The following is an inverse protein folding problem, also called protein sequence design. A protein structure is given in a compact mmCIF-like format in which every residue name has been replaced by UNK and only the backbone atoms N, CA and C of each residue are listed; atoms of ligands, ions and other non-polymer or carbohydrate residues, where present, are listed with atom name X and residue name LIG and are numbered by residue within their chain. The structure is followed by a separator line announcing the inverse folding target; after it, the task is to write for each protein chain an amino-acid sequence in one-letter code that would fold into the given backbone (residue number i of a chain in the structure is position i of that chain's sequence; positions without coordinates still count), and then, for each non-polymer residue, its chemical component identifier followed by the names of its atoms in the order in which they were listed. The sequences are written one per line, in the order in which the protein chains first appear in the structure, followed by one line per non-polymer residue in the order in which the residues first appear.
data_IF_467157711457
#
_entry.id   IF_467157711457
#
_cell.length_a   1.000
_cell.length_b   1.000
_cell.length_c   1.000
_cell.angle_alpha   90.00
_cell.angle_beta   90.00
_cell.angle_gamma   90.00
#
_symmetry.space_group_name_H-M   'P 1'
#
loop_
_entity.id
_entity.type
_entity.pdbx_description
1 polymer ?
#
# COMPACT_ATOMS: atom_id res chain seq x y z
N UNK A 1 -14.24 4.72 4.07
CA UNK A 1 -13.28 5.46 4.06
C UNK A 1 -12.05 4.76 3.86
N UNK A 2 -11.29 4.87 2.30
CA UNK A 2 -10.70 4.19 1.65
C UNK A 2 -9.52 5.02 1.99
N UNK A 3 -8.56 4.88 3.31
CA UNK A 3 -7.35 5.73 3.87
C UNK A 3 -6.17 5.17 2.86
N UNK A 4 -6.04 5.23 1.73
CA UNK A 4 -4.62 5.22 1.53
C UNK A 4 -4.27 6.58 0.94
N UNK A 5 -4.21 7.19 2.02
CA UNK A 5 -3.29 8.30 2.50
C UNK A 5 -1.89 7.98 1.81
N UNK A 6 -1.05 7.91 1.03
CA UNK A 6 -0.01 8.47 0.18
C UNK A 6 -0.55 9.74 0.15
N UNK A 7 0.55 10.79 0.98
CA UNK A 7 0.96 11.93 0.45
C UNK A 7 1.63 12.40 0.08
N UNK A 8 1.39 12.22 -1.36
CA UNK A 8 2.24 12.48 -2.75
C UNK A 8 2.22 14.08 -2.85
N UNK A 9 3.41 14.35 -2.08
CA UNK A 9 4.19 15.40 -1.95
C UNK A 9 5.79 14.98 -2.77
N UNK A 10 5.76 14.79 -3.60
CA UNK A 10 7.17 14.03 -4.16
C UNK A 10 8.27 15.04 -5.05
N UNK A 11 8.37 16.43 -4.41
CA UNK A 11 9.26 18.05 -4.50
C UNK A 11 10.78 16.96 -3.85
N UNK A 12 10.08 16.16 -2.86
CA UNK A 12 11.20 16.23 -2.13
C UNK A 12 11.54 14.66 -2.47
N UNK A 13 11.14 13.85 -3.38
CA UNK A 13 11.59 12.41 -3.24
C UNK A 13 13.12 11.72 -2.99
N UNK A 14 13.83 12.20 -3.28
CA UNK A 14 15.20 11.69 -3.23
C UNK A 14 15.72 11.68 -1.62
N UNK A 15 15.34 12.88 -1.07
CA UNK A 15 15.18 12.87 0.47
C UNK A 15 14.06 11.87 1.03
N UNK A 16 13.09 11.38 0.61
CA UNK A 16 11.91 10.65 1.37
C UNK A 16 12.50 9.33 0.89
N UNK A 17 12.88 8.92 0.01
CA UNK A 17 13.62 7.56 -0.35
C UNK A 17 14.92 7.29 0.88
N UNK A 18 15.90 8.18 0.73
CA UNK A 18 16.80 8.18 1.90
C UNK A 18 16.53 7.76 3.16
N UNK A 19 15.26 8.61 3.44
CA UNK A 19 14.18 8.60 5.26
C UNK A 19 13.91 7.10 5.01
N UNK A 20 13.39 6.69 3.98
CA UNK A 20 12.37 5.06 3.88
C UNK A 20 13.71 3.93 4.11
N UNK A 21 14.84 4.39 3.36
CA UNK A 21 16.03 3.02 3.71
C UNK A 21 16.78 3.32 4.89
N UNK A 22 16.62 4.39 5.75
CA UNK A 22 17.08 4.74 7.24
C UNK A 22 16.02 4.46 8.06
N UNK A 23 14.37 4.65 7.82
CA UNK A 23 13.99 3.77 8.70
C UNK A 23 13.78 2.43 8.64
N UNK A 24 14.04 1.77 7.37
CA UNK A 24 14.08 0.45 6.79
C UNK A 24 15.36 -0.54 7.63
N UNK A 25 16.51 0.21 7.88
CA UNK A 25 17.67 -0.21 8.58
C UNK A 25 17.63 -0.16 10.02
N UNK A 26 16.65 0.79 10.79
CA UNK A 26 16.50 1.07 11.92
C UNK A 26 15.17 -0.35 12.56
N UNK A 27 14.82 -0.17 11.52
CA UNK A 27 13.49 -1.44 11.86
C UNK A 27 14.45 -2.48 11.86
N UNK A 28 14.86 -3.28 11.05
CA UNK A 28 16.21 -4.30 10.71
C UNK A 28 16.66 -4.30 12.33
N UNK A 29 17.56 -3.14 12.58
CA UNK A 29 18.31 -3.29 13.61
C UNK A 29 17.28 -3.21 15.06
N UNK A 30 16.68 -2.67 15.06
CA UNK A 30 15.57 -3.20 15.68
C UNK A 30 14.69 -4.55 16.52
N UNK A 31 15.18 -5.35 15.19
CA UNK A 31 14.78 -6.54 15.07
C UNK A 31 12.51 -6.14 14.59
N UNK A 32 12.41 -5.04 15.01
CA UNK A 32 10.88 -5.09 14.34
C UNK A 32 10.90 -5.28 12.86
N UNK A 33 9.45 -5.39 12.53
CA UNK A 33 8.86 -5.94 10.91
C UNK A 33 9.14 -5.04 10.30
N UNK A 34 9.40 -5.02 9.37
CA UNK A 34 9.77 -3.82 8.27
C UNK A 34 8.72 -3.40 7.73
N UNK A 35 8.81 -1.70 7.17
CA UNK A 35 7.40 -1.47 6.87
C UNK A 35 7.37 -2.03 5.30
N UNK A 36 8.81 -1.81 5.02
CA UNK A 36 8.53 -2.42 3.23
C UNK A 36 8.87 -4.17 3.31
N UNK A 37 7.47 -4.38 2.20
CA UNK A 37 7.55 -5.68 2.25
C UNK A 37 8.66 -6.13 1.29
N UNK A 38 8.55 -7.78 1.04
CA UNK A 38 9.23 -8.27 -0.32
C UNK A 38 9.21 -8.20 -1.80
N UNK A 39 8.00 -7.92 -1.90
CA UNK A 39 7.58 -7.96 -2.98
C UNK A 39 7.55 -6.10 -3.47
N UNK A 40 7.83 -5.45 -2.70
CA UNK A 40 7.90 -3.89 -2.79
C UNK A 40 9.41 -3.33 -3.11
N UNK A 41 10.06 -4.13 -2.06
CA UNK A 41 11.35 -4.27 -1.74
C UNK A 41 12.31 -4.21 -3.11
N UNK A 42 11.61 -4.34 -4.11
CA UNK A 42 12.36 -4.20 -5.49
C UNK A 42 12.15 -3.11 -5.94
N UNK A 43 10.94 -2.08 -5.88
CA UNK A 43 10.91 -1.19 -6.05
C UNK A 43 11.52 -0.09 -5.52
N UNK A 44 12.21 -0.04 -4.45
CA UNK A 44 13.08 0.91 -3.69
C UNK A 44 14.13 0.85 -3.82
N UNK A 45 14.96 1.71 -4.23
CA UNK A 45 16.77 2.02 -3.93
C UNK A 45 17.45 1.54 -2.49
N UNK A 46 16.97 -0.23 -2.73
CA UNK A 46 17.61 -0.82 -1.01
C UNK A 46 18.41 -1.62 -1.22
N UNK A 47 19.66 -1.98 -0.85
CA UNK A 47 21.03 -3.02 -0.94
C UNK A 47 20.41 -4.24 -0.59
N UNK A 48 21.10 -5.13 -1.60
CA UNK A 48 20.82 -7.00 -1.62
C UNK A 48 20.48 -7.15 -0.51
N UNK A 49 21.34 -6.78 0.34
CA UNK A 49 21.65 -7.91 1.83
C UNK A 49 20.43 -6.75 2.61
N UNK A 50 20.17 -5.46 2.60
CA UNK A 50 18.53 -5.11 3.43
C UNK A 50 17.62 -6.03 2.65
N UNK A 51 17.46 -6.01 1.75
CA UNK A 51 16.30 -7.25 0.47
C UNK A 51 16.17 -8.39 0.85
N UNK A 52 17.37 -9.07 1.26
CA UNK A 52 17.32 -10.70 1.59
C UNK A 52 17.24 -10.68 3.53
N UNK A 53 17.43 -9.41 4.04
CA UNK A 53 16.87 -9.52 5.74
C UNK A 53 15.11 -8.99 5.65
N UNK A 54 14.82 -7.75 4.28
CA UNK A 54 13.40 -7.84 4.85
C UNK A 54 12.46 -9.43 4.50
N UNK A 55 12.80 -9.98 3.40
CA UNK A 55 12.63 -11.26 3.09
C UNK A 55 12.96 -12.17 4.28
N UNK A 56 13.43 -12.63 4.62
CA UNK A 56 13.90 -13.24 6.30
C UNK A 56 12.73 -12.70 6.82
N UNK A 57 12.42 -11.44 7.33
CA UNK A 57 11.63 -11.32 8.34
C UNK A 57 10.02 -11.19 8.02
N UNK A 58 10.24 -11.31 6.60
CA UNK A 58 9.12 -11.61 6.04
C UNK A 58 9.00 -13.54 6.14
N UNK A 59 9.88 -14.25 6.56
CA UNK A 59 9.77 -15.28 5.60
C UNK A 59 8.94 -16.23 6.07
N UNK A 60 7.72 -16.71 7.21
CA UNK A 60 6.57 -17.42 7.07
C UNK A 60 5.51 -16.59 5.83
N UNK A 61 5.55 -15.71 5.69
CA UNK A 61 5.04 -15.28 3.89
C UNK A 61 5.81 -15.64 2.70
N UNK A 62 7.00 -16.01 2.51
CA UNK A 62 7.74 -16.22 1.75
C UNK A 62 8.12 -18.17 1.64
N UNK A 63 7.94 -18.79 2.31
CA UNK A 63 7.93 -20.25 2.72
C UNK A 63 6.64 -20.65 2.23
N UNK A 64 5.55 -20.27 2.44
CA UNK A 64 4.34 -20.70 1.92
C UNK A 64 3.69 -20.36 0.37
N UNK A 65 3.92 -19.39 0.32
CA UNK A 65 3.57 -18.60 -0.96
C UNK A 65 4.42 -18.42 -2.28
N UNK A 66 5.78 -18.62 -1.92
CA UNK A 66 7.00 -18.69 -2.97
C UNK A 66 7.70 -19.95 -3.40
N UNK A 67 7.98 -20.59 -2.43
CA UNK A 67 8.20 -22.16 -2.69
C UNK A 67 7.77 -23.22 -2.52
N UNK A 68 6.48 -23.46 -2.23
CA UNK A 68 5.14 -23.59 -2.34
C UNK A 68 5.33 -24.84 -0.70
N UNK A 69 5.86 -25.07 0.37
CA UNK A 69 6.55 -25.32 0.98
C UNK A 69 4.73 -25.95 2.22
N UNK A 70 4.25 -26.94 1.87
CA UNK A 70 2.87 -26.90 2.61
C UNK A 70 2.84 -28.15 3.70
N UNK A 71 4.76 -28.44 4.22
CA UNK A 71 5.02 -29.47 5.63
C UNK A 71 3.85 -28.28 6.23
N UNK A 72 3.43 -29.12 7.27
CA UNK A 72 2.44 -29.00 8.96
C UNK A 72 1.57 -27.45 8.09
N UNK A 73 1.01 -27.71 7.50
CA UNK A 73 0.34 -26.39 6.84
C UNK A 73 -0.94 -26.24 7.85
N UNK A 74 -2.04 -27.00 8.35
CA UNK A 74 -3.14 -27.16 9.03
C UNK A 74 -2.56 -26.32 10.22
N UNK A 75 -1.13 -26.91 11.11
CA UNK A 75 -1.06 -26.58 12.16
C UNK A 75 -0.51 -25.18 12.37
N UNK A 76 -0.10 -24.46 10.81
CA UNK A 76 0.45 -23.49 10.35
C UNK A 76 -0.53 -22.20 10.74
N UNK A 77 -1.25 -22.53 10.08
CA UNK A 77 -2.46 -21.85 9.92
C UNK A 77 -3.64 -21.48 11.22
N UNK A 78 -3.71 -22.71 11.89
CA UNK A 78 -3.88 -22.41 13.55
C UNK A 78 -3.44 -21.28 14.39
N UNK A 79 -1.84 -21.63 14.26
CA UNK A 79 -1.32 -20.77 15.01
C UNK A 79 -1.59 -19.07 14.50
N UNK A 80 -1.63 -18.88 13.01
CA UNK A 80 -1.41 -18.08 12.34
C UNK A 80 -2.63 -17.18 13.07
N UNK A 81 -3.81 -18.23 13.01
CA UNK A 81 -5.12 -17.39 13.35
C UNK A 81 -5.40 -17.16 14.53
N UNK A 82 -4.04 -17.64 16.05
CA UNK A 82 -4.40 -17.61 17.64
C UNK A 82 -3.50 -16.35 17.49
N UNK A 83 -2.29 -16.46 16.70
CA UNK A 83 -1.61 -14.97 16.69
C UNK A 83 -1.69 -13.33 16.41
N UNK A 84 -2.71 -13.43 14.91
CA UNK A 84 -3.68 -12.46 14.82
C UNK A 84 -4.50 -12.50 15.96
N UNK A 85 -5.57 -13.11 16.10
CA UNK A 85 -6.88 -12.97 17.39
C UNK A 85 -6.08 -12.35 18.60
N UNK A 86 -4.85 -12.97 19.41
CA UNK A 86 -4.22 -12.43 19.96
C UNK A 86 -3.95 -10.56 19.72
N UNK A 87 -3.31 -10.42 18.88
CA UNK A 87 -3.00 -9.42 18.29
C UNK A 87 -4.01 -8.18 18.51
N UNK A 88 -5.41 -8.66 17.66
CA UNK A 88 -6.58 -7.68 17.43
C UNK A 88 -6.85 -7.52 18.78
N UNK A 89 -6.99 -8.85 19.65
CA UNK A 89 -7.41 -8.16 21.25
C UNK A 89 -6.45 -7.33 21.95
N UNK A 90 -5.19 -7.39 22.12
CA UNK A 90 -4.08 -6.69 22.65
C UNK A 90 -4.25 -5.15 21.81
N UNK A 91 -5.24 -5.14 21.19
CA UNK A 91 -5.28 -3.37 19.97
C UNK A 91 -3.88 -3.77 18.95
N UNK A 92 -2.84 -4.32 19.42
CA UNK A 92 -1.39 -4.24 18.59
C UNK A 92 -1.78 -4.18 16.67
N UNK A 93 -0.91 -4.15 16.59
CA UNK A 93 -1.03 -4.06 14.54
C UNK A 93 -0.59 -5.23 14.33
N UNK A 94 -1.62 -6.09 13.76
CA UNK A 94 -1.76 -7.33 13.38
C UNK A 94 -0.17 -7.46 12.08
N UNK A 95 0.44 -8.64 12.52
CA UNK A 95 1.71 -9.38 11.45
C UNK A 95 1.12 -9.52 10.49
N UNK A 96 -0.08 -10.14 10.39
CA UNK A 96 -0.83 -9.99 8.72
C UNK A 96 -1.46 -8.91 8.22
N UNK A 97 -0.64 -8.72 6.64
CA UNK A 97 -1.16 -7.49 6.25
C UNK A 97 -2.45 -8.14 5.29
N UNK A 98 -3.39 -6.43 5.20
CA UNK A 98 -4.93 -6.56 4.76
C UNK A 98 -4.48 -7.52 3.16
N UNK A 99 -3.90 -7.24 2.22
CA UNK A 99 -3.73 -8.38 1.33
C UNK A 99 -3.25 -9.56 1.34
N UNK A 100 -2.56 -10.04 2.39
CA UNK A 100 -2.34 -11.65 2.43
C UNK A 100 -3.43 -12.25 3.24
N UNK A 101 -4.42 -11.42 4.39
CA UNK A 101 -5.33 -11.69 5.13
C UNK A 101 -6.59 -12.56 3.93
N UNK A 102 -6.42 -12.75 2.84
CA UNK A 102 -7.47 -13.51 2.10
C UNK A 102 -6.79 -14.44 1.55
N UNK A 103 -5.87 -14.98 1.93
CA UNK A 103 -5.18 -16.60 1.77
C UNK A 103 -4.92 -17.29 2.91
N UNK A 104 -5.76 -17.15 3.77
CA UNK A 104 -5.85 -17.03 5.25
C UNK A 104 -6.70 -17.51 5.90
N UNK A 105 -7.74 -18.90 6.63
CA UNK A 105 -8.27 -19.28 6.66
C UNK A 105 -8.85 -17.99 8.14
N UNK A 106 -9.36 -16.81 7.84
CA UNK A 106 -9.55 -15.99 8.74
C UNK A 106 -11.14 -15.63 8.23
N UNK A 107 -11.67 -15.06 9.65
CA UNK A 107 -13.16 -14.48 9.44
C UNK A 107 -13.58 -13.41 8.55
N UNK A 108 -14.64 -12.76 7.54
CA UNK A 108 -14.66 -12.06 7.52
C UNK A 108 -14.46 -10.51 8.62
N UNK A 109 -15.22 -10.93 9.41
CA UNK A 109 -14.65 -9.86 10.64
C UNK A 109 -13.29 -9.51 11.21
N UNK A 110 -12.25 -10.85 11.17
CA UNK A 110 -11.25 -10.17 10.99
C UNK A 110 -10.38 -9.89 10.21
N UNK A 111 -10.51 -10.04 8.76
CA UNK A 111 -10.28 -9.49 7.93
C UNK A 111 -10.47 -7.73 7.97
N UNK A 112 -11.68 -7.52 8.46
CA UNK A 112 -11.83 -5.91 8.56
C UNK A 112 -10.94 -5.60 9.34
N UNK A 113 -11.33 -6.17 10.38
CA UNK A 113 -10.39 -5.73 12.03
C UNK A 113 -8.74 -5.47 11.52
N UNK A 114 -8.26 -6.56 10.96
CA UNK A 114 -7.03 -5.79 10.17
C UNK A 114 -7.18 -4.80 9.29
N UNK A 115 -7.39 -4.95 8.03
CA UNK A 115 -7.65 -3.55 7.49
C UNK A 115 -7.77 -1.79 7.82
N UNK A 116 -9.16 -2.05 9.25
CA UNK A 116 -9.15 -1.06 9.70
C UNK A 116 -7.79 -0.72 10.94
N UNK A 117 -6.96 -1.55 11.72
CA UNK A 117 -5.86 -1.54 12.31
C UNK A 117 -5.02 -0.60 11.23
N UNK A 118 -4.93 -1.33 9.85
CA UNK A 118 -3.84 -0.54 9.46
C UNK A 118 -4.16 0.87 8.42
N UNK A 119 -5.05 0.69 8.35
CA UNK A 119 -6.15 2.64 8.25
C UNK A 119 -5.56 3.33 9.13
N UNK A 120 -5.79 3.03 10.63
CA UNK A 120 -5.41 3.82 11.65
C UNK A 120 -4.14 3.91 11.68
N UNK A 121 -3.06 3.44 11.32
CA UNK A 121 -2.28 3.79 11.43
C UNK A 121 -1.54 4.75 10.71
N UNK A 122 -2.47 4.70 9.19
CA UNK A 122 -2.43 5.68 8.24
C UNK A 122 -2.53 6.82 8.92
N UNK A 123 -3.61 7.30 9.41
CA UNK A 123 -4.27 8.27 10.07
C UNK A 123 -3.35 8.64 11.06
N UNK A 124 -2.97 8.28 11.67
CA UNK A 124 -1.95 8.55 12.74
C UNK A 124 -0.16 9.37 12.51
N UNK A 125 -0.18 8.23 11.54
CA UNK A 125 1.02 9.44 10.37
C UNK A 125 0.60 10.43 10.05
N UNK A 126 -0.42 10.87 9.02
CA UNK A 126 -0.97 11.89 8.74
C UNK A 126 -1.12 12.95 9.19
N UNK A 127 -1.77 12.73 10.99
CA UNK A 127 -1.72 13.65 11.88
C UNK A 127 -0.71 15.03 12.32
N UNK A 128 0.50 13.64 11.94
CA UNK A 128 1.81 14.64 12.46
C UNK A 128 2.04 16.13 11.81
N UNK A 129 1.49 15.68 10.40
CA UNK A 129 1.65 17.13 9.49
C UNK A 129 0.64 18.54 9.42
N UNK A 130 -0.14 17.64 10.87
CA UNK A 130 -1.03 18.80 11.72
C UNK A 130 -2.04 19.88 10.22
N UNK A 131 -2.39 19.47 9.34
CA UNK A 131 -2.65 19.88 8.28
C UNK A 131 -4.36 20.12 8.01
N UNK A 132 -4.91 21.15 7.95
CA UNK A 132 -6.49 21.34 8.12
C UNK A 132 -7.04 20.02 7.20
N UNK A 133 -8.26 20.53 7.89
CA UNK A 133 -9.38 19.45 6.65
C UNK A 133 -9.72 20.40 5.81
N UNK A 134 -9.21 19.78 4.43
CA UNK A 134 -9.51 20.07 2.94
C UNK A 134 -10.87 20.52 3.12
N UNK A 135 -11.68 21.56 2.44
CA UNK A 135 -12.63 21.97 2.11
C UNK A 135 -13.01 20.99 0.37
N UNK A 136 -14.06 20.36 0.13
CA UNK A 136 -14.59 19.82 -1.07
C UNK A 136 -15.56 20.16 -1.53
N UNK A 137 -15.52 20.37 -2.38
CA UNK A 137 -17.15 20.87 -3.37
C UNK A 137 -18.36 20.14 -2.81
N UNK A 138 -19.27 20.47 -2.39
CA UNK A 138 -20.89 19.76 -1.89
C UNK A 138 -21.24 18.31 -3.07
N UNK A 139 -21.52 17.69 -2.59
CA UNK A 139 -22.25 16.30 -3.56
C UNK A 139 -22.88 16.87 -5.05
N UNK A 140 -23.71 18.14 -5.11
CA UNK A 140 -24.45 18.41 -5.69
C UNK A 140 -23.93 19.89 -6.80
N UNK A 141 -22.41 20.07 -6.24
CA UNK A 141 -21.76 21.44 -6.82
C UNK A 141 -21.53 20.86 -8.26
N UNK A 142 -21.41 19.98 -9.08
CA UNK A 142 -21.48 19.89 -10.16
C UNK A 142 -22.52 20.18 -11.24
N UNK A 143 -22.70 21.63 -11.90
CA UNK A 143 -23.89 22.01 -12.20
C UNK A 143 -23.79 21.82 -14.31
N UNK A 144 -24.91 21.96 -14.80
CA UNK A 144 -24.89 21.44 -15.84
C UNK A 144 -24.03 22.14 -17.14
N UNK A 145 -23.40 21.77 -17.69
CA UNK A 145 -22.26 22.43 -18.23
C UNK A 145 -20.92 21.84 -17.73
N UNK A 146 -20.97 21.87 -16.22
CA UNK A 146 -19.15 21.93 -15.24
C UNK A 146 -19.33 20.01 -15.78
N UNK A 147 -17.60 20.09 -15.98
CA UNK A 147 -17.09 18.80 -16.11
C UNK A 147 -16.70 18.02 -14.68
N UNK A 148 -17.19 16.94 -14.58
CA UNK A 148 -16.67 16.27 -13.59
C UNK A 148 -15.04 15.82 -13.43
N UNK A 149 -14.33 16.04 -12.24
CA UNK A 149 -12.97 15.89 -12.19
C UNK A 149 -12.96 14.42 -11.16
N UNK A 150 -12.26 13.24 -12.35
CA UNK A 150 -11.97 12.15 -11.19
C UNK A 150 -10.64 12.02 -11.86
N UNK A 151 -10.06 11.86 -10.26
CA UNK A 151 -8.15 11.67 -9.98
C UNK A 151 -8.36 9.99 -10.02
N UNK A 152 -7.36 9.60 -10.76
CA UNK A 152 -7.00 8.04 -10.68
C UNK A 152 -5.55 8.13 -9.61
N UNK A 153 -5.23 7.80 -8.87
CA UNK A 153 -4.17 7.78 -7.88
C UNK A 153 -3.73 5.94 -7.78
N UNK A 154 -2.88 6.04 -8.56
CA UNK A 154 -1.56 4.29 -8.61
C UNK A 154 -0.44 4.92 -8.55
N UNK A 155 0.10 3.93 -7.78
CA UNK A 155 1.54 3.42 -7.99
C UNK A 155 2.38 2.68 -9.47
N UNK A 156 1.12 2.34 -9.99
CA UNK A 156 1.37 0.63 -10.72
C UNK A 156 1.08 1.68 -12.32
N UNK A 157 1.49 2.85 -12.58
CA UNK A 157 1.37 3.43 -13.74
C UNK A 157 2.08 3.19 -14.52
N UNK A 158 2.54 2.39 -15.55
CA UNK A 158 3.59 1.81 -16.72
C UNK A 158 3.80 0.22 -16.90
N UNK A 159 4.41 -0.36 -16.76
CA UNK A 159 4.25 -2.00 -16.88
C UNK A 159 4.03 -2.56 -15.86
N UNK A 160 2.64 -2.93 -15.08
CA UNK A 160 2.34 -3.48 -13.64
C UNK A 160 0.75 -3.84 -14.76
N UNK A 161 0.75 -5.24 -13.98
CA UNK A 161 -0.97 -5.72 -14.25
C UNK A 161 -1.98 -4.71 -13.98
N UNK A 162 -1.81 -3.47 -12.73
CA UNK A 162 -3.04 -2.15 -13.49
C UNK A 162 -3.51 -1.62 -14.19
N UNK A 163 -1.95 -1.13 -14.80
CA UNK A 163 -1.70 -0.47 -15.88
C UNK A 163 -2.71 -1.31 -17.61
N UNK A 164 -1.92 -2.46 -17.75
CA UNK A 164 -2.75 -3.79 -18.82
C UNK A 164 -4.01 -3.62 -18.72
N UNK A 165 -4.51 -3.77 -17.50
CA UNK A 165 -6.13 -3.73 -17.58
C UNK A 165 -7.41 -2.17 -17.35
N UNK A 166 -6.31 -1.18 -17.50
CA UNK A 166 -7.03 0.18 -16.83
C UNK A 166 -6.47 1.37 -17.83
N UNK A 167 -5.27 1.00 -18.82
CA UNK A 167 -4.67 2.06 -19.24
C UNK A 167 -5.50 2.94 -20.71
N UNK A 168 -6.68 2.23 -21.28
CA UNK A 168 -7.57 2.88 -22.22
C UNK A 168 -8.53 3.46 -21.45
N UNK A 169 -8.90 2.93 -20.25
CA UNK A 169 -10.19 3.67 -19.45
C UNK A 169 -9.76 5.29 -19.61
N UNK A 170 -8.81 5.69 -19.31
CA UNK A 170 -8.68 7.46 -18.72
C UNK A 170 -8.72 7.93 -20.28
N UNK A 171 -8.30 7.52 -21.62
CA UNK A 171 -8.63 7.99 -22.65
C UNK A 171 -9.81 8.03 -23.24
N UNK A 172 -11.34 6.69 -22.89
CA UNK A 172 -12.45 6.50 -23.28
C UNK A 172 -13.43 7.41 -22.60
N UNK A 173 -12.86 8.08 -21.52
CA UNK A 173 -13.89 9.41 -20.93
C UNK A 173 -14.58 10.71 -22.08
N UNK A 174 -16.02 10.98 -21.94
CA UNK A 174 -16.12 11.78 -22.54
C UNK A 174 -15.58 13.16 -21.74
N UNK A 175 -15.20 14.02 -22.57
CA UNK A 175 -14.26 15.24 -21.95
C UNK A 175 -15.33 16.05 -22.23
N UNK A 176 -16.35 15.89 -22.85
CA UNK A 176 -17.68 17.04 -22.51
C UNK A 176 -17.83 16.77 -21.18
N UNK A 177 -18.09 16.00 -20.12
CA UNK A 177 -19.08 15.61 -19.11
C UNK A 177 -17.81 15.17 -17.65
N UNK A 178 -16.59 14.67 -18.22
CA UNK A 178 -15.38 14.38 -17.30
C UNK A 178 -14.29 15.13 -17.60
N UNK A 179 -13.61 15.37 -16.61
CA UNK A 179 -12.22 16.39 -16.68
C UNK A 179 -11.35 14.71 -15.95
N UNK A 180 -9.97 14.22 -16.30
CA UNK A 180 -9.43 13.12 -15.83
C UNK A 180 -8.14 13.71 -15.27
N UNK A 181 -7.95 13.42 -14.27
CA UNK A 181 -6.79 13.40 -13.87
C UNK A 181 -5.76 12.21 -13.45
N UNK A 182 -4.55 12.02 -13.55
CA UNK A 182 -3.66 11.14 -13.59
C UNK A 182 -2.69 11.57 -12.57
N UNK A 183 -2.45 10.61 -11.28
CA UNK A 183 -2.11 11.17 -10.45
C UNK A 183 -1.08 10.12 -9.91
N UNK A 184 0.40 9.70 -11.07
CA UNK A 184 1.03 8.89 -10.74
C UNK A 184 2.36 9.09 -9.65
N UNK A 185 2.39 8.01 -8.78
CA UNK A 185 2.76 7.65 -7.86
C UNK A 185 4.24 6.83 -8.12
N UNK A 186 4.97 8.05 -9.20
CA UNK A 186 5.80 7.15 -10.38
C UNK A 186 7.23 7.33 -9.65
N UNK A 187 7.83 6.18 -9.53
CA UNK A 187 9.19 5.24 -8.72
C UNK A 187 9.88 4.87 -10.36
N UNK A 188 8.84 5.55 -11.48
CA UNK A 188 9.82 4.99 -12.67
C UNK A 188 9.33 6.47 -13.91
N UNK A 189 10.52 7.69 -13.69
CA UNK A 189 10.46 8.11 -14.59
C UNK A 189 11.43 7.99 -15.76
N UNK A 190 10.60 7.02 -16.74
CA UNK A 190 11.48 6.76 -17.95
C UNK A 190 11.61 8.12 -18.62
N UNK A 191 12.71 8.86 -19.29
CA UNK A 191 12.76 10.20 -19.75
C UNK A 191 11.76 10.42 -21.04
N UNK A 192 11.19 9.64 -20.95
CA UNK A 192 9.88 9.81 -22.76
C UNK A 192 8.96 9.36 -22.79
N UNK A 193 8.35 9.43 -21.91
CA UNK A 193 7.17 9.32 -21.70
C UNK A 193 5.89 10.76 -22.10
N UNK A 194 6.28 11.22 -22.91
CA UNK A 194 5.07 12.35 -23.22
C UNK A 194 3.80 12.07 -22.50
N UNK A 195 3.26 12.68 -22.00
CA UNK A 195 1.99 12.80 -21.51
C UNK A 195 1.25 13.85 -22.65
#
# INVERSE_FOLDING_TARGET
MIALVIICDWTDYDNRMKKLVAIVDDQLQRKRLPSVHPHHSMLYPLTHATRIAIAAKHAQLCIEKIICDWTDYDNRMKKLVAIVDDQLQRKRLPSVHPHHSMLYPLTHATRIAIAAKHAQLCIEKVQVFHKAPYVYPDRNSVRKGMRLRIGYVSSDFGNHPTSHLMQSIPGMHNRDNVEGLHVIDSVLREPNVKV
#
